data_IF_042430705660
#
_entry.id   IF_042430705660
#
_cell.length_a   1.000
_cell.length_b   1.000
_cell.length_c   1.000
_cell.angle_alpha   90.00
_cell.angle_beta   90.00
_cell.angle_gamma   90.00
#
_symmetry.space_group_name_H-M   'P 1'
#
loop_
_entity.id
_entity.type
_entity.pdbx_description
1 polymer ?
#
# COMPACT_ATOMS: atom_id res chain seq x y z
N UNK A 1 74.15 7.77 8.07
CA UNK A 1 73.13 7.95 6.81
C UNK A 1 71.74 7.55 7.01
N UNK A 2 71.11 8.46 7.87
CA UNK A 2 69.45 8.34 8.28
C UNK A 2 69.14 9.49 9.22
N UNK A 3 68.82 10.30 8.50
CA UNK A 3 68.08 11.87 8.79
C UNK A 3 67.67 12.51 7.43
N UNK A 4 66.50 11.90 7.24
CA UNK A 4 65.65 13.02 5.67
C UNK A 4 64.16 12.13 6.19
N UNK A 5 63.25 12.11 7.11
CA UNK A 5 62.03 11.32 6.93
C UNK A 5 61.12 12.58 8.06
N UNK A 6 61.30 13.46 7.96
CA UNK A 6 60.20 14.01 8.58
C UNK A 6 60.19 15.26 8.35
N UNK A 7 58.94 15.19 6.69
CA UNK A 7 58.37 16.21 6.21
C UNK A 7 57.31 16.68 6.75
N UNK A 8 57.38 17.97 7.40
CA UNK A 8 56.41 18.54 8.37
C UNK A 8 55.41 18.38 7.42
N UNK A 9 54.04 17.63 8.08
CA UNK A 9 52.96 18.16 7.52
C UNK A 9 52.75 19.27 7.28
N UNK A 10 52.40 20.22 6.31
CA UNK A 10 51.81 21.44 6.12
C UNK A 10 50.62 20.95 6.37
N UNK A 11 50.16 21.92 7.90
CA UNK A 11 48.88 22.13 8.46
C UNK A 11 47.99 23.32 7.30
N UNK A 12 47.40 22.65 6.77
CA UNK A 12 46.62 24.45 5.93
C UNK A 12 45.58 25.16 6.53
N UNK A 13 46.20 25.96 7.18
CA UNK A 13 45.57 26.60 7.88
C UNK A 13 43.73 26.28 7.91
N UNK A 14 43.39 26.37 9.20
CA UNK A 14 42.26 26.82 9.27
C UNK A 14 41.55 27.81 8.36
N UNK A 15 39.73 27.26 8.38
CA UNK A 15 39.29 27.88 6.91
C UNK A 15 39.70 29.40 8.08
N UNK A 16 39.48 30.54 7.84
CA UNK A 16 38.91 31.99 8.18
C UNK A 16 37.97 32.18 8.68
N UNK A 17 36.93 31.46 9.71
CA UNK A 17 35.53 31.58 10.40
C UNK A 17 35.14 32.56 9.94
N UNK A 18 35.92 33.90 10.10
CA UNK A 18 35.23 35.43 9.77
C UNK A 18 34.92 35.82 8.45
N UNK A 19 36.07 35.25 7.77
CA UNK A 19 35.93 35.58 5.98
C UNK A 19 34.70 34.55 5.58
N UNK A 20 34.51 33.29 6.29
CA UNK A 20 33.67 32.50 5.94
C UNK A 20 31.92 33.05 6.04
N UNK A 21 31.49 33.48 7.49
CA UNK A 21 30.31 33.91 8.12
C UNK A 21 29.94 35.11 7.11
N UNK A 22 31.39 36.13 6.99
CA UNK A 22 31.06 37.33 5.69
C UNK A 22 30.55 37.40 4.54
N UNK A 23 31.10 35.72 3.70
CA UNK A 23 30.69 35.33 2.36
C UNK A 23 29.50 35.02 2.78
N UNK A 24 28.72 34.52 3.82
CA UNK A 24 27.74 33.88 4.14
C UNK A 24 26.33 34.85 4.21
N UNK A 25 27.08 35.74 4.86
CA UNK A 25 26.06 37.03 5.15
C UNK A 25 25.78 37.65 3.56
N UNK A 26 26.93 37.85 3.18
CA UNK A 26 26.40 38.36 1.69
C UNK A 26 25.99 37.83 1.04
N UNK A 27 26.32 36.30 0.98
CA UNK A 27 25.40 35.75 -0.08
C UNK A 27 23.75 35.98 0.16
N UNK A 28 23.38 35.56 1.23
CA UNK A 28 21.85 35.73 1.79
C UNK A 28 21.72 37.18 1.57
N UNK A 29 22.00 38.11 1.64
CA UNK A 29 21.63 39.81 1.52
C UNK A 29 21.38 39.64 0.18
N UNK A 30 21.99 39.66 -0.73
CA UNK A 30 21.63 39.57 -2.35
C UNK A 30 20.94 38.92 -2.58
N UNK A 31 20.13 37.66 -1.80
CA UNK A 31 18.98 36.80 -2.11
C UNK A 31 17.83 36.81 -1.75
N UNK A 32 18.21 37.26 -0.13
CA UNK A 32 16.98 37.26 0.66
C UNK A 32 15.72 37.81 0.09
N UNK A 33 15.71 38.58 -0.80
CA UNK A 33 14.40 39.20 -1.70
C UNK A 33 13.84 38.44 -1.93
N UNK A 34 14.58 37.76 -3.26
CA UNK A 34 13.57 36.70 -3.97
C UNK A 34 13.35 35.83 -2.85
N UNK A 35 14.17 35.16 -1.96
CA UNK A 35 13.63 34.17 -1.10
C UNK A 35 12.07 34.27 -0.33
N UNK A 36 12.10 35.44 0.64
CA UNK A 36 11.23 35.74 0.97
C UNK A 36 10.01 35.84 0.16
N UNK A 37 10.17 36.57 -1.53
CA UNK A 37 8.54 36.62 -2.16
C UNK A 37 8.80 35.11 -2.77
N UNK A 38 9.07 34.18 -2.93
CA UNK A 38 9.24 33.12 -3.10
C UNK A 38 8.35 32.24 -1.78
N UNK A 39 8.95 32.29 -0.51
CA UNK A 39 8.03 31.96 0.34
C UNK A 39 6.96 32.68 0.94
N UNK A 40 6.67 33.84 0.73
CA UNK A 40 4.99 34.52 0.65
C UNK A 40 4.37 34.03 0.10
N UNK A 41 4.56 33.47 -1.09
CA UNK A 41 3.55 32.77 -2.44
C UNK A 41 3.17 31.98 -2.29
N UNK A 42 4.34 30.88 -1.81
CA UNK A 42 4.37 29.35 -1.19
C UNK A 42 3.66 28.98 -0.37
N UNK A 43 3.90 30.59 1.21
CA UNK A 43 2.71 30.40 2.35
C UNK A 43 0.64 31.01 1.89
N UNK A 44 0.80 31.76 0.62
CA UNK A 44 -0.28 31.53 0.64
C UNK A 44 -0.92 30.87 -0.67
N UNK A 45 -0.12 29.82 -0.82
CA UNK A 45 -0.79 29.11 -1.75
C UNK A 45 -0.97 27.98 -0.79
N UNK A 46 -0.42 27.55 -0.38
CA UNK A 46 -0.85 25.99 1.15
C UNK A 46 -1.64 26.65 1.81
N UNK A 47 -1.99 28.39 2.44
CA UNK A 47 -3.18 28.49 2.56
C UNK A 47 -4.79 28.60 2.23
N UNK A 48 -4.61 28.03 1.06
CA UNK A 48 -5.27 28.42 -0.18
C UNK A 48 -5.82 29.70 -0.60
N UNK A 49 -4.98 31.39 0.22
CA UNK A 49 -5.22 32.81 -0.20
C UNK A 49 -4.92 32.83 -1.22
N UNK A 50 -5.44 31.99 -2.72
CA UNK A 50 -5.10 32.85 -3.85
C UNK A 50 -5.53 34.16 -4.21
N UNK A 51 -6.47 34.64 -3.78
CA UNK A 51 -7.02 36.13 -3.54
C UNK A 51 -6.04 37.08 -3.05
N UNK A 52 -4.50 36.52 -2.35
CA UNK A 52 -3.71 37.43 -1.83
C UNK A 52 -2.30 37.40 -2.85
N UNK A 53 -2.55 36.70 -3.81
CA UNK A 53 -1.45 35.93 -4.96
C UNK A 53 -1.59 37.21 -5.98
N UNK A 54 -0.66 38.07 -6.50
CA UNK A 54 -0.86 38.54 -7.71
C UNK A 54 -0.34 37.61 -9.54
N UNK A 55 -1.18 37.75 -10.12
CA UNK A 55 -1.46 37.35 -11.77
C UNK A 55 0.75 37.17 -11.57
N UNK A 56 1.29 38.51 -11.13
CA UNK A 56 2.81 38.70 -11.35
C UNK A 56 3.62 37.69 -10.68
N UNK A 57 2.55 37.52 -9.67
CA UNK A 57 3.24 36.23 -8.55
C UNK A 57 3.31 35.31 -8.96
N UNK A 58 2.63 34.90 -9.36
CA UNK A 58 1.91 33.44 -10.11
C UNK A 58 3.19 33.23 -11.47
N UNK A 59 3.05 34.05 -12.19
CA UNK A 59 3.93 33.88 -13.29
C UNK A 59 5.66 33.59 -13.07
N UNK A 60 6.09 34.40 -12.09
CA UNK A 60 7.52 34.57 -11.29
C UNK A 60 7.66 33.24 -10.56
N UNK A 61 6.79 32.90 -9.64
CA UNK A 61 7.00 31.08 -8.80
C UNK A 61 7.59 30.41 -9.61
N UNK A 62 7.52 30.08 -10.68
CA UNK A 62 8.71 28.64 -11.18
C UNK A 62 10.17 29.65 -11.57
N UNK A 63 10.31 30.90 -11.82
CA UNK A 63 11.16 32.09 -11.78
C UNK A 63 11.98 31.52 -10.23
N UNK A 64 11.21 31.88 -9.37
CA UNK A 64 11.73 32.34 -8.06
C UNK A 64 12.12 30.93 -7.61
N UNK A 65 11.37 29.98 -8.27
CA UNK A 65 11.84 28.32 -7.86
C UNK A 65 13.32 27.90 -8.09
N UNK A 66 13.18 27.90 -9.08
CA UNK A 66 14.87 28.04 -9.78
C UNK A 66 15.34 28.78 -9.75
N UNK A 67 16.09 29.63 -8.99
CA UNK A 67 16.57 30.65 -8.45
C UNK A 67 16.95 30.38 -7.14
N UNK A 68 15.71 29.96 -5.90
CA UNK A 68 16.20 29.53 -4.92
C UNK A 68 17.03 27.82 -4.87
N UNK A 69 16.65 27.11 -6.16
CA UNK A 69 16.90 25.72 -6.31
C UNK A 69 18.40 25.88 -6.74
N UNK A 70 19.41 26.59 -7.27
CA UNK A 70 20.51 26.60 -7.73
C UNK A 70 21.28 27.26 -6.40
N UNK A 71 20.45 28.92 -5.71
CA UNK A 71 20.39 28.89 -4.36
C UNK A 71 21.55 27.84 -3.44
N UNK A 72 20.55 27.13 -3.33
CA UNK A 72 20.51 25.98 -2.39
C UNK A 72 21.79 24.88 -2.93
N UNK A 73 22.18 24.87 -4.37
CA UNK A 73 23.14 24.17 -4.75
C UNK A 73 24.51 24.62 -4.66
N UNK A 74 24.54 26.39 -4.78
CA UNK A 74 25.98 26.67 -4.22
C UNK A 74 26.05 26.96 -2.81
N UNK A 75 24.90 27.45 -2.30
CA UNK A 75 25.07 26.97 -0.65
C UNK A 75 25.95 25.44 0.20
N UNK A 76 25.33 24.34 -0.76
CA UNK A 76 25.89 22.92 -0.05
C UNK A 76 27.32 22.97 -0.32
N UNK A 77 27.57 23.80 -2.10
CA UNK A 77 29.21 23.44 -2.32
C UNK A 77 30.20 24.47 -1.53
N UNK A 78 29.41 25.69 -1.13
CA UNK A 78 30.18 26.67 -0.70
C UNK A 78 30.23 26.43 1.17
N UNK A 79 29.77 25.24 1.62
CA UNK A 79 29.61 25.09 3.00
C UNK A 79 29.39 26.19 3.82
N UNK A 80 28.31 26.82 3.26
CA UNK A 80 27.40 27.75 3.95
C UNK A 80 26.59 27.44 5.65
N UNK A 81 26.33 28.52 6.11
CA UNK A 81 26.16 27.91 7.60
C UNK A 81 24.72 26.98 7.56
N UNK A 82 24.50 26.44 8.61
CA UNK A 82 23.46 25.50 8.66
C UNK A 82 21.76 25.89 8.61
N UNK A 83 21.66 27.47 9.23
CA UNK A 83 20.59 28.18 9.07
C UNK A 83 19.94 28.27 7.96
N UNK A 84 20.96 28.66 6.95
CA UNK A 84 21.18 29.05 5.69
C UNK A 84 20.78 28.08 4.95
N UNK A 85 21.27 27.10 4.93
CA UNK A 85 20.68 25.40 4.80
C UNK A 85 19.58 24.44 4.63
N UNK A 86 19.12 24.83 6.00
CA UNK A 86 18.02 24.28 6.25
C UNK A 86 16.71 25.01 5.80
N UNK A 87 16.81 26.35 5.57
CA UNK A 87 16.02 27.27 5.44
C UNK A 87 15.89 26.91 3.97
N UNK A 88 16.61 26.99 3.49
CA UNK A 88 16.64 26.99 1.53
C UNK A 88 15.96 25.05 1.10
N UNK A 89 16.57 24.35 1.83
CA UNK A 89 15.96 23.03 2.01
C UNK A 89 14.56 22.88 2.45
N UNK A 90 14.40 23.29 3.10
CA UNK A 90 12.83 23.88 3.32
C UNK A 90 11.74 24.62 2.32
N UNK A 91 12.46 25.72 1.98
CA UNK A 91 11.63 26.78 0.63
C UNK A 91 11.60 25.74 -0.55
N UNK A 92 12.80 25.72 -0.49
CA UNK A 92 13.19 24.49 -2.29
C UNK A 92 11.91 23.70 -2.18
N UNK A 93 11.76 22.54 -1.10
CA UNK A 93 11.19 21.51 -0.99
C UNK A 93 9.37 22.16 -1.59
N UNK A 94 9.21 22.94 0.09
CA UNK A 94 7.79 23.92 -0.63
C UNK A 94 7.00 23.87 -1.34
N UNK A 95 8.29 24.55 -2.26
CA UNK A 95 7.86 25.66 -3.69
C UNK A 95 7.48 24.44 -4.55
N UNK A 96 8.87 23.57 -4.47
CA UNK A 96 8.60 22.27 -5.26
C UNK A 96 7.40 21.66 -5.94
N UNK A 97 6.75 21.35 -4.35
CA UNK A 97 4.92 20.85 -4.13
C UNK A 97 4.03 22.17 -4.72
N UNK A 98 4.51 23.34 -4.46
CA UNK A 98 3.32 24.19 -5.51
C UNK A 98 3.54 24.22 -7.19
N UNK A 99 4.37 24.00 -7.35
CA UNK A 99 4.91 24.23 -8.71
C UNK A 99 4.72 23.05 -9.56
N UNK A 100 5.31 21.97 -9.03
CA UNK A 100 4.84 19.81 -10.22
C UNK A 100 4.24 19.17 -8.82
N UNK A 101 3.44 19.94 -7.40
CA UNK A 101 2.58 18.79 -6.81
C UNK A 101 1.44 18.66 -7.88
N UNK A 102 1.01 17.35 -7.33
CA UNK A 102 -0.46 17.59 -7.64
C UNK A 102 -1.79 18.07 -6.88
N UNK A 103 -1.91 18.87 -8.69
CA UNK A 103 -2.96 20.16 -8.33
C UNK A 103 -4.61 19.63 -7.96
N UNK A 104 -4.98 18.72 -7.30
CA UNK A 104 -5.79 17.48 -7.14
C UNK A 104 -6.24 17.63 -5.68
N UNK A 105 -7.15 18.11 -4.95
CA UNK A 105 -7.15 18.36 -3.50
C UNK A 105 -7.60 16.42 -3.35
N UNK A 106 -7.27 16.40 -1.89
CA UNK A 106 -7.58 14.60 -2.07
C UNK A 106 -8.79 14.24 -2.13
N UNK A 107 -9.76 14.99 -1.41
CA UNK A 107 -11.05 14.98 -1.54
C UNK A 107 -11.75 14.70 -3.25
N UNK A 108 -11.07 15.58 -3.78
CA UNK A 108 -11.14 15.40 -5.24
C UNK A 108 -10.51 14.45 -5.49
N UNK A 109 -10.08 14.18 -5.66
CA UNK A 109 -8.79 12.62 -5.99
C UNK A 109 -9.49 11.63 -5.35
N UNK A 110 -10.43 11.20 -3.80
CA UNK A 110 -11.23 10.41 -3.31
C UNK A 110 -12.21 9.95 -4.00
N UNK A 111 -13.00 11.01 -4.21
CA UNK A 111 -14.34 11.12 -4.95
C UNK A 111 -14.00 10.75 -6.56
N UNK A 112 -13.58 10.94 -7.11
CA UNK A 112 -12.41 10.04 -8.33
C UNK A 112 -12.42 8.85 -8.28
N UNK A 113 -11.60 8.59 -7.44
CA UNK A 113 -10.88 7.16 -6.89
C UNK A 113 -12.65 6.14 -7.26
N UNK A 114 -13.63 6.37 -5.69
CA UNK A 114 -14.09 5.55 -5.96
C UNK A 114 -15.38 5.93 -6.45
N UNK A 115 -15.73 6.92 -7.24
CA UNK A 115 -16.76 7.20 -8.20
C UNK A 115 -16.31 6.35 -9.67
N UNK A 116 -15.65 5.44 -9.43
CA UNK A 116 -15.29 4.69 -11.10
C UNK A 116 -13.67 4.58 -10.75
N UNK A 117 -13.32 5.17 -10.88
CA UNK A 117 -11.83 5.33 -10.93
C UNK A 117 -11.07 3.60 -10.48
N UNK A 118 -11.20 3.16 -8.98
CA UNK A 118 -10.79 1.85 -8.87
C UNK A 118 -11.19 1.15 -9.69
N UNK A 119 -12.69 0.92 -9.76
CA UNK A 119 -13.34 -0.31 -10.27
C UNK A 119 -13.09 -0.52 -12.04
N UNK A 120 -12.92 1.18 -12.68
CA UNK A 120 -12.36 1.32 -14.08
C UNK A 120 -11.09 0.28 -14.07
N UNK A 121 -9.52 0.39 -13.01
CA UNK A 121 -8.52 -0.34 -12.69
C UNK A 121 -8.86 -2.08 -12.20
N UNK A 122 -9.60 -2.26 -11.88
CA UNK A 122 -10.22 -3.50 -10.93
C UNK A 122 -10.61 -4.11 -12.58
N UNK A 123 -11.34 -3.40 -13.48
CA UNK A 123 -11.95 -4.29 -14.87
C UNK A 123 -10.98 -4.08 -16.09
N UNK A 124 -10.11 -3.57 -16.00
CA UNK A 124 -8.77 -3.68 -16.53
C UNK A 124 -8.15 -4.90 -16.45
N UNK A 125 -7.84 -5.31 -15.17
CA UNK A 125 -7.00 -6.48 -14.88
C UNK A 125 -7.98 -7.93 -14.74
N UNK A 126 -9.27 -8.09 -15.39
CA UNK A 126 -9.81 -8.76 -15.21
C UNK A 126 -9.10 -10.30 -15.31
N UNK A 127 -8.34 -11.18 -16.59
CA UNK A 127 -7.66 -11.50 -16.56
C UNK A 127 -6.74 -12.21 -15.87
N UNK A 128 -5.88 -11.04 -14.96
CA UNK A 128 -5.38 -11.61 -14.22
C UNK A 128 -6.17 -11.93 -12.49
N UNK A 129 -7.26 -11.21 -12.13
CA UNK A 129 -8.10 -11.53 -11.74
C UNK A 129 -8.78 -12.97 -11.42
N UNK A 130 -9.10 -13.67 -12.83
CA UNK A 130 -9.41 -14.75 -13.32
C UNK A 130 -8.20 -15.75 -12.92
N UNK A 131 -7.13 -15.67 -13.36
CA UNK A 131 -6.12 -16.55 -12.71
C UNK A 131 -5.66 -16.68 -11.15
N UNK A 132 -5.58 -15.60 -10.56
CA UNK A 132 -5.05 -15.62 -9.27
C UNK A 132 -6.48 -16.27 -8.82
N UNK A 133 -7.56 -16.00 -9.04
CA UNK A 133 -9.17 -16.83 -8.32
C UNK A 133 -8.95 -18.30 -8.90
N UNK A 134 -8.39 -18.85 -10.06
CA UNK A 134 -8.32 -19.99 -10.25
C UNK A 134 -7.00 -20.73 -9.20
N UNK A 135 -5.92 -19.45 -8.99
CA UNK A 135 -4.80 -20.58 -7.97
C UNK A 135 -5.71 -20.37 -6.72
N UNK A 136 -6.53 -19.38 -6.20
CA UNK A 136 -7.09 -19.48 -5.09
C UNK A 136 -7.73 -20.59 -4.50
N UNK A 137 -8.82 -21.25 -5.54
CA UNK A 137 -9.56 -22.02 -5.72
C UNK A 137 -8.71 -23.61 -5.55
N UNK A 138 -7.25 -23.60 -6.10
CA UNK A 138 -7.21 -24.87 -6.38
C UNK A 138 -5.78 -24.86 -5.35
N UNK A 139 -5.88 -24.08 -4.84
CA UNK A 139 -5.07 -23.89 -3.06
C UNK A 139 -5.93 -24.45 -2.31
N UNK A 140 -7.04 -23.92 -2.30
CA UNK A 140 -8.20 -24.70 -1.37
C UNK A 140 -8.78 -25.61 -1.34
N UNK A 141 -8.66 -26.15 -2.59
CA UNK A 141 -8.78 -27.78 -3.36
C UNK A 141 -7.86 -29.00 -2.71
N UNK A 142 -6.32 -28.26 -3.03
CA UNK A 142 -5.48 -28.80 -2.83
C UNK A 142 -5.40 -29.46 -1.16
N UNK A 143 -5.70 -28.31 -0.20
CA UNK A 143 -5.36 -27.94 1.53
C UNK A 143 -6.59 -29.25 1.58
N UNK A 144 -7.83 -29.11 1.08
CA UNK A 144 -8.98 -30.12 1.78
C UNK A 144 -8.51 -31.51 1.59
N UNK A 145 -8.10 -31.89 0.38
CA UNK A 145 -7.65 -33.01 -0.55
C UNK A 145 -6.43 -33.54 0.28
N UNK A 146 -5.42 -32.82 0.65
CA UNK A 146 -4.78 -33.35 1.35
C UNK A 146 -5.08 -33.47 2.71
N UNK A 147 -5.50 -32.95 3.52
CA UNK A 147 -6.26 -33.42 4.80
C UNK A 147 -7.03 -34.11 5.26
N UNK A 148 -8.15 -34.20 3.83
CA UNK A 148 -9.12 -35.34 3.92
C UNK A 148 -8.68 -37.18 3.86
N UNK A 149 -7.19 -36.79 2.80
CA UNK A 149 -6.44 -37.91 2.37
C UNK A 149 -5.66 -38.88 4.10
N UNK A 150 -4.88 -37.64 4.67
CA UNK A 150 -4.06 -37.31 5.75
C UNK A 150 -4.16 -36.25 6.41
N UNK A 151 -4.44 -36.64 7.85
CA UNK A 151 -4.70 -35.33 9.28
C UNK A 151 -3.58 -34.83 9.20
N UNK A 152 -2.17 -35.31 9.12
CA UNK A 152 -1.01 -35.24 9.81
C UNK A 152 -0.83 -34.45 8.89
N UNK A 153 -1.41 -33.89 7.40
CA UNK A 153 -1.27 -32.48 6.19
C UNK A 153 -1.49 -30.99 7.78
N UNK A 154 -2.56 -31.34 8.24
CA UNK A 154 -3.13 -30.09 8.89
C UNK A 154 -1.97 -29.76 9.31
N UNK A 155 -1.02 -29.95 10.42
CA UNK A 155 -0.13 -29.19 11.34
C UNK A 155 1.18 -28.76 10.04
N UNK A 156 1.62 -29.55 8.72
CA UNK A 156 2.51 -29.04 8.25
C UNK A 156 2.01 -28.02 7.63
N UNK A 157 0.51 -27.61 7.23
CA UNK A 157 -0.07 -26.25 6.83
C UNK A 157 -0.81 -25.08 7.07
N UNK A 158 -1.54 -25.49 8.53
CA UNK A 158 -1.60 -24.39 9.60
C UNK A 158 -0.86 -23.98 10.63
N UNK A 159 0.06 -24.97 10.96
CA UNK A 159 1.15 -24.47 12.48
C UNK A 159 0.62 -24.41 12.99
N UNK A 160 1.49 -24.37 14.03
CA UNK A 160 1.05 -24.84 15.83
C UNK A 160 0.29 -23.63 16.16
N UNK A 161 1.10 -22.73 15.92
CA UNK A 161 0.79 -21.04 16.21
C UNK A 161 -1.22 -20.96 16.10
N UNK A 162 -1.13 -21.56 14.88
CA UNK A 162 -2.45 -20.77 14.20
C UNK A 162 -3.90 -21.99 14.10
N UNK A 163 -3.05 -23.26 14.53
CA UNK A 163 -3.99 -24.51 14.93
C UNK A 163 -5.05 -24.26 16.47
N UNK A 164 -4.01 -23.35 17.30
CA UNK A 164 -5.32 -22.91 18.63
C UNK A 164 -5.81 -23.63 19.01
N UNK A 165 -5.97 -25.04 18.60
CA UNK A 165 -7.07 -25.89 19.68
C UNK A 165 -7.84 -26.74 18.34
N UNK A 166 -7.62 -26.17 16.76
CA UNK A 166 -8.67 -26.23 16.07
C UNK A 166 -8.01 -27.79 14.81
N UNK A 167 -7.25 -28.55 15.61
CA UNK A 167 -6.56 -29.66 14.70
C UNK A 167 -7.73 -30.80 14.49
N UNK A 168 -7.43 -31.88 13.08
CA UNK A 168 -8.21 -32.68 13.40
C UNK A 168 -8.64 -33.54 14.64
N UNK A 169 -7.82 -33.55 15.51
CA UNK A 169 -7.64 -34.05 16.49
C UNK A 169 -9.11 -33.62 17.84
N UNK A 170 -9.29 -32.50 17.55
CA UNK A 170 -10.00 -31.24 18.37
C UNK A 170 -11.12 -32.01 18.23
N UNK A 171 -12.17 -32.49 19.81
CA UNK A 171 -13.65 -33.07 19.25
C UNK A 171 -14.63 -31.91 19.03
N UNK A 172 -15.84 -32.39 18.24
CA UNK A 172 -16.82 -31.00 17.84
C UNK A 172 -17.20 -30.04 18.82
N UNK A 173 -17.63 -30.58 20.18
CA UNK A 173 -18.13 -29.32 21.12
C UNK A 173 -16.28 -28.63 21.37
N UNK A 174 -15.58 -29.10 21.11
CA UNK A 174 -14.14 -27.93 21.29
C UNK A 174 -14.04 -27.05 20.24
N UNK A 175 -14.16 -27.36 18.69
CA UNK A 175 -14.04 -26.63 17.75
C UNK A 175 -15.30 -25.70 17.75
N UNK A 176 -16.48 -26.15 18.00
CA UNK A 176 -17.44 -25.22 17.99
C UNK A 176 -17.53 -23.96 18.89
N UNK A 177 -16.84 -24.39 20.19
CA UNK A 177 -16.57 -23.12 21.19
C UNK A 177 -15.43 -21.92 20.55
N UNK A 178 -14.88 -22.40 19.47
CA UNK A 178 -13.49 -21.76 18.98
C UNK A 178 -14.36 -20.75 18.25
N UNK A 179 -15.84 -20.87 17.38
CA UNK A 179 -16.56 -20.24 16.58
C UNK A 179 -17.56 -19.18 17.59
N UNK A 180 -17.42 -19.54 18.90
CA UNK A 180 -18.39 -18.43 20.15
C UNK A 180 -17.66 -17.30 20.04
N UNK A 181 -18.46 -16.64 20.76
CA UNK A 181 -17.72 -15.00 20.74
C UNK A 181 -17.02 -15.00 22.14
N UNK A 182 -16.56 -15.88 23.31
CA UNK A 182 -16.90 -15.39 24.80
C UNK A 182 -15.11 -15.86 25.18
N UNK A 183 -14.59 -16.48 24.07
CA UNK A 183 -12.54 -16.96 25.05
C UNK A 183 -11.77 -15.31 24.81
N UNK A 184 -11.38 -15.15 26.12
CA UNK A 184 -10.17 -13.66 25.56
C UNK A 184 -8.81 -14.24 24.57
N UNK A 185 -8.72 -15.33 24.11
CA UNK A 185 -8.04 -15.60 22.92
C UNK A 185 -8.36 -15.43 21.59
N UNK A 186 -9.67 -14.87 21.67
CA UNK A 186 -10.58 -14.63 19.89
C UNK A 186 -9.55 -13.31 19.54
N UNK A 187 -9.11 -12.37 20.08
CA UNK A 187 -9.25 -11.07 20.11
C UNK A 187 -7.63 -10.76 19.18
N UNK A 188 -7.07 -11.94 19.93
CA UNK A 188 -5.31 -12.04 19.63
C UNK A 188 -5.35 -12.94 18.40
N UNK A 189 -6.26 -13.84 18.69
CA UNK A 189 -6.36 -14.74 17.31
C UNK A 189 -6.93 -13.86 15.62
N UNK A 190 -7.94 -12.90 16.06
CA UNK A 190 -8.25 -12.36 15.28
C UNK A 190 -7.23 -10.72 14.70
N UNK A 191 -6.97 -10.25 15.81
CA UNK A 191 -5.82 -9.34 15.31
C UNK A 191 -4.80 -9.57 14.64
N UNK A 192 -4.12 -11.31 14.71
CA UNK A 192 -3.20 -12.24 14.03
C UNK A 192 -3.74 -12.46 12.74
N UNK A 193 -4.76 -12.86 12.47
CA UNK A 193 -5.19 -13.43 11.06
C UNK A 193 -5.58 -11.98 10.25
N UNK A 194 -6.46 -11.00 10.78
CA UNK A 194 -5.73 -9.74 9.89
C UNK A 194 -4.34 -9.00 9.27
N UNK A 195 -3.55 -9.32 10.24
CA UNK A 195 -2.08 -9.10 10.14
C UNK A 195 -1.82 -9.87 8.92
N UNK A 196 -2.06 -10.91 9.21
CA UNK A 196 -0.98 -12.25 8.51
C UNK A 196 -1.75 -11.71 6.66
N UNK A 197 -3.38 -11.13 6.74
CA UNK A 197 -3.71 -11.28 5.25
C UNK A 197 -3.31 -10.02 4.57
N UNK A 198 -3.44 -9.33 5.54
CA UNK A 198 -2.70 -8.15 5.27
C UNK A 198 -1.37 -8.00 4.88
N UNK A 199 -0.46 -8.51 5.11
CA UNK A 199 0.82 -9.48 4.96
C UNK A 199 0.62 -10.44 3.56
N UNK A 200 0.02 -10.81 3.55
CA UNK A 200 -0.62 -12.06 2.06
C UNK A 200 -0.75 -10.84 1.20
N UNK A 201 -1.68 -10.26 1.52
CA UNK A 201 -2.46 -9.40 0.07
C UNK A 201 -0.95 -7.99 -0.37
N UNK A 202 -0.49 -7.88 0.68
CA UNK A 202 0.81 -6.60 0.48
C UNK A 202 1.92 -7.45 -0.61
N UNK A 203 2.14 -8.69 0.49
CA UNK A 203 3.36 -9.84 -0.24
C UNK A 203 2.92 -10.10 -1.66
N UNK A 204 1.95 -10.50 -2.00
CA UNK A 204 1.26 -11.09 -3.30
C UNK A 204 1.34 -9.68 -4.36
N UNK A 205 0.90 -8.83 -3.80
CA UNK A 205 1.44 -7.82 -5.08
C UNK A 205 3.21 -7.40 -5.26
N UNK A 206 3.58 -7.37 -4.08
CA UNK A 206 5.18 -6.92 -3.92
C UNK A 206 5.77 -8.21 -4.93
N UNK A 207 5.64 -9.66 -5.02
CA UNK A 207 6.37 -10.70 -5.21
C UNK A 207 5.38 -10.57 -7.01
N UNK A 208 4.40 -9.80 -7.22
CA UNK A 208 4.64 -9.65 -8.77
C UNK A 208 5.70 -9.01 -9.83
N UNK A 209 6.27 -8.09 -9.09
CA UNK A 209 7.78 -7.84 -9.77
C UNK A 209 8.82 -8.96 -10.07
N UNK A 210 8.87 -10.19 -9.26
CA UNK A 210 9.43 -11.50 -9.90
C UNK A 210 8.40 -12.06 -10.89
N UNK A 211 8.11 -11.42 -11.65
CA UNK A 211 7.37 -12.17 -13.41
C UNK A 211 6.06 -12.73 -12.91
N UNK A 212 5.55 -12.53 -11.60
CA UNK A 212 4.41 -13.19 -11.00
C UNK A 212 4.23 -14.66 -10.39
N UNK A 213 5.49 -15.42 -10.64
CA UNK A 213 5.29 -16.83 -10.36
C UNK A 213 5.38 -16.73 -8.77
N UNK A 214 5.91 -15.94 -7.92
CA UNK A 214 5.91 -16.22 -6.52
C UNK A 214 4.62 -16.17 -6.40
N UNK A 215 3.69 -14.77 -6.36
CA UNK A 215 2.85 -14.45 -6.40
C UNK A 215 1.35 -15.62 -6.08
N UNK A 216 1.27 -16.48 -7.44
CA UNK A 216 0.68 -17.38 -7.81
C UNK A 216 1.00 -18.11 -6.60
N UNK A 217 2.48 -18.88 -6.35
CA UNK A 217 2.58 -19.78 -5.30
C UNK A 217 2.11 -19.36 -3.70
N UNK A 218 2.32 -18.45 -3.56
CA UNK A 218 1.89 -17.28 -2.61
C UNK A 218 0.76 -17.60 -2.41
N UNK A 219 -0.20 -17.47 -3.56
CA UNK A 219 -1.94 -17.39 -3.37
C UNK A 219 -1.95 -18.91 -3.06
N UNK A 220 -1.62 -20.00 -3.65
CA UNK A 220 -1.91 -21.76 -3.87
C UNK A 220 -1.40 -22.02 -2.35
N UNK A 221 -0.32 -21.29 -1.80
CA UNK A 221 -0.16 -21.47 -0.39
C UNK A 221 -0.94 -21.42 0.89
N UNK A 222 -1.35 -19.79 0.94
CA UNK A 222 -1.91 -19.02 1.37
C UNK A 222 -3.38 -19.95 1.56
N UNK A 223 -4.06 -20.33 0.17
CA UNK A 223 -5.72 -20.88 0.21
C UNK A 223 -4.85 -22.73 0.29
N UNK A 224 -4.53 -23.14 0.63
CA UNK A 224 -4.15 -24.65 1.14
C UNK A 224 -4.83 -24.68 2.61
N UNK A 225 -3.99 -23.82 3.26
CA UNK A 225 -4.34 -23.64 5.00
C UNK A 225 -6.09 -23.31 4.92
N UNK A 226 -6.51 -22.34 4.04
CA UNK A 226 -8.27 -22.62 4.48
C UNK A 226 -8.47 -24.15 4.05
N UNK A 227 -8.11 -24.08 2.79
CA UNK A 227 -9.07 -26.00 2.60
C UNK A 227 -9.08 -26.49 3.52
N UNK A 228 -7.24 -26.77 4.19
CA UNK A 228 -7.43 -27.60 5.47
C UNK A 228 -8.29 -26.87 6.66
N UNK A 229 -8.51 -25.68 6.75
CA UNK A 229 -9.28 -25.58 8.38
C UNK A 229 -10.63 -25.86 7.52
N UNK A 230 -10.99 -25.66 6.15
CA UNK A 230 -12.65 -25.71 5.66
C UNK A 230 -12.86 -27.40 5.91
N UNK A 231 -11.98 -28.29 5.66
CA UNK A 231 -12.13 -30.07 6.01
C UNK A 231 -12.51 -30.14 7.08
N UNK A 232 -11.40 -30.00 8.53
CA UNK A 232 -11.34 -29.71 9.59
C UNK A 232 -12.70 -29.25 10.21
N UNK A 233 -13.33 -28.69 9.81
CA UNK A 233 -14.64 -28.09 10.54
C UNK A 233 -16.34 -28.63 9.70
N UNK A 234 -16.05 -29.20 8.87
CA UNK A 234 -16.76 -29.90 7.81
C UNK A 234 -17.07 -31.34 8.40
N UNK A 235 -15.77 -31.68 8.16
CA UNK A 235 -15.53 -33.18 9.05
C UNK A 235 -16.43 -33.74 10.74
N UNK A 236 -16.11 -32.43 11.10
CA UNK A 236 -16.57 -32.39 12.65
C UNK A 236 -18.74 -32.15 12.52
N UNK A 237 -19.01 -32.23 11.24
CA UNK A 237 -20.18 -31.92 10.53
C UNK A 237 -20.77 -30.22 11.62
N UNK A 238 -19.70 -28.90 11.14
CA UNK A 238 -19.63 -27.63 11.71
C UNK A 238 -19.17 -26.71 10.26
N UNK A 239 -19.43 -27.27 9.20
CA UNK A 239 -18.79 -26.89 8.05
C UNK A 239 -19.56 -25.70 7.56
N UNK A 240 -20.99 -25.44 7.91
CA UNK A 240 -21.82 -24.16 7.71
C UNK A 240 -21.55 -23.11 8.91
N UNK A 241 -21.52 -23.71 9.99
CA UNK A 241 -20.63 -22.41 11.24
C UNK A 241 -19.72 -21.94 10.79
N UNK A 242 -18.74 -22.75 10.49
CA UNK A 242 -17.42 -22.41 10.20
C UNK A 242 -17.52 -21.24 9.03
N UNK A 243 -17.81 -21.63 8.16
CA UNK A 243 -18.78 -20.81 7.08
C UNK A 243 -18.92 -19.35 7.07
N UNK A 244 -19.71 -19.54 8.02
CA UNK A 244 -20.73 -18.58 8.45
C UNK A 244 -19.41 -17.20 9.32
N UNK A 245 -18.99 -18.39 9.69
CA UNK A 245 -18.10 -17.27 10.72
C UNK A 245 -16.87 -16.61 9.97
N UNK A 246 -16.40 -17.78 9.27
CA UNK A 246 -15.77 -16.50 8.13
C UNK A 246 -16.29 -15.80 7.30
N UNK A 247 -17.40 -15.77 7.03
CA UNK A 247 -17.97 -15.08 6.00
C UNK A 247 -18.10 -13.60 6.20
N UNK A 248 -18.35 -13.40 7.61
CA UNK A 248 -18.58 -12.04 7.93
C UNK A 248 -17.42 -10.90 7.71
N UNK A 249 -16.24 -11.25 7.57
CA UNK A 249 -15.31 -10.57 7.24
C UNK A 249 -14.05 -11.23 6.09
N UNK A 250 -14.03 -12.26 6.08
CA UNK A 250 -13.59 -12.85 5.20
C UNK A 250 -13.66 -13.15 3.77
N UNK A 251 -14.97 -13.05 2.97
CA UNK A 251 -15.45 -12.69 1.62
C UNK A 251 -15.06 -11.00 1.10
N UNK A 252 -14.62 -10.34 2.42
CA UNK A 252 -14.13 -8.83 1.73
C UNK A 252 -12.54 -8.87 1.98
N UNK A 253 -12.21 -9.77 3.21
CA UNK A 253 -10.66 -10.27 3.17
C UNK A 253 -9.73 -11.07 1.71
N UNK A 254 -11.02 -12.04 1.46
CA UNK A 254 -10.41 -12.80 -0.16
C UNK A 254 -10.79 -11.99 -0.96
N UNK A 255 -11.27 -11.23 -0.94
CA UNK A 255 -11.59 -10.17 -2.53
C UNK A 255 -10.42 -9.34 -2.28
N UNK A 256 -10.02 -9.26 -1.26
CA UNK A 256 -8.51 -8.17 -0.91
C UNK A 256 -7.41 -8.43 -1.83
N UNK A 257 -7.19 -9.76 -0.78
CA UNK A 257 -6.05 -10.72 -1.30
C UNK A 257 -6.32 -11.19 -2.56
N UNK A 258 -7.22 -11.43 -3.50
CA UNK A 258 -7.64 -11.63 -4.64
C UNK A 258 -7.00 -10.63 -5.90
N UNK A 259 -7.39 -8.99 -5.36
CA UNK A 259 -7.21 -8.18 -6.00
C UNK A 259 -5.80 -7.73 -5.77
N UNK A 260 -4.95 -7.97 -4.73
CA UNK A 260 -3.85 -8.02 -4.54
C UNK A 260 -2.62 -8.53 -5.58
N UNK A 261 -3.13 -9.96 -5.01
CA UNK A 261 -2.61 -10.77 -5.98
C UNK A 261 -2.33 -10.69 -7.48
N UNK A 262 -4.08 -9.98 -7.92
CA UNK A 262 -3.76 -10.08 -9.49
C UNK A 262 -3.28 -8.62 -9.58
N UNK A 263 -3.05 -7.39 -9.00
CA UNK A 263 -2.42 -6.27 -9.11
C UNK A 263 -0.77 -6.81 -9.50
N UNK A 264 -0.26 -7.93 -8.72
CA UNK A 264 0.88 -8.03 -8.65
C UNK A 264 1.13 -9.01 -9.95
N UNK A 265 0.22 -10.00 -10.30
CA UNK A 265 0.14 -10.41 -11.68
C UNK A 265 0.29 -9.54 -12.65
N UNK A 266 -0.73 -8.55 -13.00
CA UNK A 266 -0.76 -7.41 -13.57
C UNK A 266 0.62 -7.22 -13.96
N UNK A 267 1.67 -6.75 -12.88
CA UNK A 267 3.01 -6.06 -12.99
C UNK A 267 3.81 -7.11 -13.40
N UNK A 268 3.64 -8.22 -13.22
CA UNK A 268 4.63 -9.42 -13.86
C UNK A 268 4.42 -9.90 -15.05
N UNK A 269 3.04 -10.01 -15.36
CA UNK A 269 2.64 -10.42 -17.16
C UNK A 269 3.39 -9.37 -17.84
N UNK A 270 3.57 -7.43 -17.50
CA UNK A 270 3.67 -6.02 -18.39
C UNK A 270 5.26 -6.21 -18.12
N UNK A 271 5.76 -6.72 -17.25
CA UNK A 271 7.82 -7.38 -17.37
C UNK A 271 7.38 -8.36 -18.01
N UNK A 272 7.02 -9.83 -17.89
CA UNK A 272 7.45 -11.16 -18.57
C UNK A 272 7.43 -10.66 -20.36
N UNK A 273 6.36 -9.79 -20.72
CA UNK A 273 5.73 -9.47 -22.15
C UNK A 273 5.56 -8.10 -22.44
N UNK A 274 6.48 -6.89 -22.31
CA UNK A 274 6.69 -6.07 -22.70
C UNK A 274 6.29 -5.56 -23.70
N UNK A 275 6.48 -6.09 -24.48
CA UNK A 275 6.29 -5.73 -26.22
C UNK A 275 7.23 -4.88 -26.47
N UNK A 276 6.82 -3.86 -27.55
CA UNK A 276 7.94 -3.35 -27.96
C UNK A 276 8.72 -2.30 -26.97
N UNK A 277 7.91 -2.23 -25.57
CA UNK A 277 8.54 -1.20 -24.75
C UNK A 277 9.58 -1.83 -23.97
N UNK A 278 10.46 -1.37 -23.42
CA UNK A 278 11.79 -1.27 -21.97
C UNK A 278 10.41 -2.00 -20.66
N UNK A 279 11.12 -3.08 -20.61
CA UNK A 279 10.65 -3.65 -19.25
C UNK A 279 10.25 -2.53 -18.01
N UNK A 280 11.28 -1.84 -17.95
CA UNK A 280 10.87 -0.91 -16.59
C UNK A 280 9.44 -0.06 -17.40
N UNK A 281 9.50 0.41 -18.53
CA UNK A 281 8.64 1.17 -19.01
C UNK A 281 7.78 0.48 -19.09
N UNK A 282 7.13 -0.62 -19.45
CA UNK A 282 6.00 -1.57 -19.09
C UNK A 282 5.74 -1.77 -17.92
N UNK A 283 6.47 -2.23 -16.54
CA UNK A 283 6.19 -2.46 -15.00
C UNK A 283 5.74 -0.75 -14.84
N UNK A 284 6.51 0.52 -15.17
CA UNK A 284 5.87 1.43 -14.83
C UNK A 284 4.23 1.96 -14.97
N UNK A 285 3.83 1.37 -16.52
CA UNK A 285 2.40 1.75 -16.62
C UNK A 285 1.50 0.86 -15.96
N UNK A 286 2.09 -0.52 -16.08
CA UNK A 286 1.72 -1.70 -14.99
C UNK A 286 0.74 -1.14 -14.00
N UNK A 287 2.35 -0.72 -13.45
CA UNK A 287 2.33 -0.14 -11.88
C UNK A 287 1.45 0.77 -11.45
N UNK A 288 1.09 1.93 -12.25
CA UNK A 288 0.28 2.91 -11.85
C UNK A 288 -1.47 2.04 -11.77
N UNK A 289 -1.59 1.15 -12.46
CA UNK A 289 -2.89 0.82 -12.32
C UNK A 289 -3.16 -0.58 -11.36
N UNK A 290 -1.78 -1.31 -11.09
CA UNK A 290 -2.08 -2.11 -9.83
C UNK A 290 -1.57 -1.09 -8.50
N UNK A 291 -1.13 0.19 -8.49
CA UNK A 291 -1.51 1.04 -7.82
C UNK A 291 -2.45 1.17 -6.87
N UNK A 292 -3.35 1.75 -7.52
CA UNK A 292 -4.93 2.56 -8.14
C UNK A 292 -5.73 0.73 -6.72
N UNK A 293 -5.71 -0.54 -7.63
CA UNK A 293 -5.99 -1.53 -7.62
C UNK A 293 -6.09 -1.79 -5.65
N UNK A 294 -4.32 -2.06 -5.48
CA UNK A 294 -4.02 -2.12 -4.62
C UNK A 294 -4.29 -1.24 -3.00
N UNK A 295 -4.46 0.17 -3.72
CA UNK A 295 -5.03 1.33 -2.67
C UNK A 295 -6.80 1.01 -2.39
N UNK A 296 -7.47 0.62 -3.25
CA UNK A 296 -8.79 -0.37 -2.84
C UNK A 296 -8.66 -1.65 -1.93
N UNK A 297 -7.71 -2.26 -2.16
CA UNK A 297 -7.40 -3.26 -1.43
C UNK A 297 -7.15 -3.07 0.06
N UNK A 298 -6.72 -2.08 0.08
CA UNK A 298 -6.02 -1.99 1.68
C UNK A 298 -7.10 -1.01 2.36
N UNK A 299 -8.25 -0.53 1.83
CA UNK A 299 -9.71 -0.24 1.60
C UNK A 299 -10.56 -1.33 2.26
N UNK A 300 -10.93 -2.07 1.51
CA UNK A 300 -11.25 -3.37 1.69
C UNK A 300 -10.49 -4.06 3.36
N UNK A 301 -9.37 -3.98 2.92
CA UNK A 301 -8.88 -4.66 4.13
C UNK A 301 -9.16 -4.09 5.93
N UNK A 302 -8.88 -2.61 5.60
CA UNK A 302 -9.51 -1.99 6.76
C UNK A 302 -11.45 -2.03 6.92
N UNK A 303 -11.81 -2.23 6.17
CA UNK A 303 -13.75 -2.50 5.99
C UNK A 303 -13.75 -3.99 7.04
N UNK A 304 -12.70 -5.22 6.56
CA UNK A 304 -12.80 -6.06 6.67
C UNK A 304 -12.24 -6.10 8.34
N UNK A 305 -11.00 -5.79 8.70
CA UNK A 305 -10.79 -5.69 10.04
C UNK A 305 -11.53 -4.91 11.00
N UNK A 306 -12.31 -3.79 10.55
CA UNK A 306 -13.82 -3.69 11.38
C UNK A 306 -15.00 -4.44 11.49
N UNK A 307 -14.83 -5.21 10.24
CA UNK A 307 -16.16 -6.27 10.49
C UNK A 307 -15.87 -7.64 11.24
N UNK A 308 -14.82 -7.26 11.16
CA UNK A 308 -13.73 -8.58 12.10
C UNK A 308 -13.74 -8.00 13.84
N UNK A 309 -13.61 -6.83 13.91
CA UNK A 309 -13.45 -6.55 15.50
C UNK A 309 -14.65 -6.11 15.91
N UNK A 310 -15.39 -5.61 15.29
CA UNK A 310 -16.93 -5.41 15.50
C UNK A 310 -18.18 -6.57 15.67
N UNK A 311 -18.13 -7.02 14.33
CA UNK A 311 -19.14 -7.34 14.02
C UNK A 311 -19.17 -8.69 14.58
N UNK A 312 -18.06 -9.36 14.37
CA UNK A 312 -17.75 -10.70 14.60
C UNK A 312 -18.36 -11.00 16.64
N UNK A 313 -18.25 -10.16 17.19
CA UNK A 313 -18.40 -9.85 18.74
C UNK A 313 -19.83 -9.25 18.60
N UNK A 314 -20.73 -8.95 17.72
CA UNK A 314 -21.98 -8.34 18.23
C UNK A 314 -22.93 -9.55 17.69
N UNK A 315 -22.87 -10.34 16.37
CA UNK A 315 -23.20 -11.16 16.01
C UNK A 315 -23.01 -12.91 15.80
N UNK A 316 -23.68 -13.58 17.01
CA UNK A 316 -23.38 -14.37 17.07
C UNK A 316 -24.31 -15.58 16.44
N UNK A 317 -25.27 -15.21 15.56
CA UNK A 317 -26.24 -15.91 14.64
C UNK A 317 -25.61 -16.61 13.66
N UNK A 318 -24.91 -17.88 13.08
CA UNK A 318 -24.47 -18.21 11.87
C UNK A 318 -25.48 -17.52 10.78
N UNK A 319 -26.68 -17.72 10.86
CA UNK A 319 -27.77 -16.93 9.03
C UNK A 319 -27.15 -15.53 9.40
N UNK A 320 -27.10 -14.58 10.28
CA UNK A 320 -26.86 -13.36 9.97
C UNK A 320 -25.48 -13.36 9.73
N UNK A 321 -24.44 -13.79 10.01
CA UNK A 321 -23.14 -13.67 9.48
C UNK A 321 -22.98 -13.68 8.44
N UNK A 322 -23.67 -15.05 7.98
CA UNK A 322 -23.47 -15.40 6.03
C UNK A 322 -24.28 -14.11 5.14
N UNK A 323 -25.57 -13.63 6.28
CA UNK A 323 -26.08 -12.35 5.51
C UNK A 323 -25.18 -11.45 4.91
N UNK A 324 -24.48 -11.34 6.39
CA UNK A 324 -23.13 -9.87 6.30
C UNK A 324 -22.94 -9.74 5.40
N UNK A 325 -21.78 -11.32 5.48
CA UNK A 325 -21.12 -11.54 4.84
C UNK A 325 -21.05 -11.28 2.93
N UNK A 326 -22.17 -12.09 2.50
CA UNK A 326 -22.80 -12.38 1.46
C UNK A 326 -23.33 -10.63 0.60
N UNK A 327 -24.35 -10.25 1.68
CA UNK A 327 -24.06 -8.57 1.31
C UNK A 327 -23.22 -7.99 1.25
N UNK A 328 -21.48 -7.92 1.89
CA UNK A 328 -20.94 -7.28 1.59
C UNK A 328 -20.04 -7.65 0.25
N UNK A 329 -19.79 -9.03 0.36
CA UNK A 329 -19.53 -9.44 -1.22
C UNK A 329 -20.29 -9.13 -2.46
N UNK A 330 -21.64 -8.69 -2.74
CA UNK A 330 -22.48 -8.29 -3.10
C UNK A 330 -22.15 -6.73 -3.55
N UNK A 331 -22.10 -6.11 -2.55
CA UNK A 331 -21.91 -5.01 -2.60
C UNK A 331 -20.65 -5.05 -3.17
N UNK A 332 -19.57 -5.76 -2.89
CA UNK A 332 -18.25 -4.88 -3.86
C UNK A 332 -18.18 -5.57 -5.52
N UNK A 333 -19.05 -6.50 -5.51
CA UNK A 333 -19.11 -7.09 -6.93
C UNK A 333 -20.35 -6.28 -7.83
N UNK A 334 -21.70 -5.83 -7.23
CA UNK A 334 -22.50 -4.60 -8.07
C UNK A 334 -21.20 -3.38 -8.31
N UNK A 335 -20.59 -2.84 -6.78
CA UNK A 335 -19.42 -1.82 -7.31
C UNK A 335 -18.43 -2.25 -8.70
N UNK A 336 -18.19 -2.88 -8.07
CA UNK A 336 -17.05 -3.38 -9.23
C UNK A 336 -17.64 -3.34 -10.76
N UNK A 337 -18.67 -3.75 -10.87
CA UNK A 337 -19.27 -4.15 -12.29
C UNK A 337 -20.19 -3.00 -12.93
N UNK A 338 -21.28 -2.68 -11.77
CA UNK A 338 -22.36 -0.83 -12.16
C UNK A 338 -21.45 0.41 -12.29
N UNK A 339 -20.67 0.95 -11.39
CA UNK A 339 -20.03 1.73 -11.09
C UNK A 339 -19.12 2.04 -12.16
N UNK A 340 -19.28 2.63 -13.44
CA UNK A 340 -18.65 2.90 -14.72
C UNK A 340 -18.13 4.70 -14.27
N UNK A 341 -16.79 4.98 -14.32
CA UNK A 341 -16.18 6.16 -14.31
C UNK A 341 -16.99 6.88 -15.81
N UNK A 342 -17.70 7.62 -15.25
CA UNK A 342 -18.34 8.80 -16.23
C UNK A 342 -16.38 9.18 -17.09
N UNK A 343 -16.08 8.72 -18.22
CA UNK A 343 -15.08 9.76 -18.73
C UNK A 343 -15.49 10.94 -19.04
N UNK A 344 -14.52 11.94 -17.89
CA UNK A 344 -14.26 13.21 -18.44
C UNK A 344 -14.35 13.18 -20.10
N UNK A 345 -15.10 13.72 -20.87
CA UNK A 345 -14.63 14.12 -22.12
C UNK A 345 -13.73 15.15 -22.14
N UNK A 346 -12.50 14.27 -22.53
CA UNK A 346 -11.45 15.31 -22.69
C UNK A 346 -11.48 16.17 -24.10
N UNK A 347 -12.20 17.21 -24.44
CA UNK A 347 -12.60 18.28 -25.08
C UNK A 347 -10.76 18.76 -25.66
N UNK A 348 -10.96 18.21 -27.05
CA UNK A 348 -9.60 18.68 -27.68
C UNK A 348 -8.99 19.76 -27.11
#
# INVERSE_FOLDING_TARGET
>A
MALALFRKAEIDPLPDIEAASLRSDRFRLERETDWRRLEAIVEALEKNRLRRISDDDLLALPVLYRQAASSLAVARETSLDAATLTYLESLVRRAWFQVYGPRTSLGTWLRRFLGGGWSAAVRAIWLEICIALAAMVAGTAVGWLLVARDSDWYYALVGEGMAGGRGPGAGREALAKTLGGETEGLTVFAAYLFSNNAGVTILAFALGFAFGIPTLLLLVYNMTMLGAMLWVFADAGLGWEFAAWLSIHGTTELLAILLGGAAGLHVGRSMAFPGDRSVLAAASDAGRRAAQVMAGAVLMLVCAGLLEGYGRQLVVDPVARASIGGGMLLFWLVYFVLLRSRRATVEP
#
